data_IF_760919593672
#
_entry.id   IF_760919593672
#
_cell.length_a   1.000
_cell.length_b   1.000
_cell.length_c   1.000
_cell.angle_alpha   90.00
_cell.angle_beta   90.00
_cell.angle_gamma   90.00
#
_symmetry.space_group_name_H-M   'P 1'
#
loop_
_entity.id
_entity.type
_entity.pdbx_description
1 polymer ?
#
# COMPACT_ATOMS: atom_id res chain seq x y z
N UNK A 1 1.12 -9.65 -11.26
CA UNK A 1 -0.87 -10.07 -10.64
C UNK A 1 0.42 -10.60 -9.47
N UNK A 2 -0.39 -9.64 -8.33
CA UNK A 2 -0.16 -10.17 -6.58
C UNK A 2 -0.58 -11.65 -6.33
N UNK A 3 0.33 -12.99 -6.06
CA UNK A 3 -0.45 -13.95 -5.59
C UNK A 3 -1.19 -14.19 -4.16
N UNK A 4 -2.43 -14.30 -4.26
CA UNK A 4 -2.64 -14.05 -2.73
C UNK A 4 -1.74 -14.78 -1.57
N UNK A 5 -1.57 -13.95 -0.75
CA UNK A 5 -0.97 -14.49 0.39
C UNK A 5 -1.28 -15.56 1.25
N UNK A 6 -0.65 -16.07 2.29
CA UNK A 6 -1.59 -17.11 2.95
C UNK A 6 -2.38 -16.87 3.91
N UNK A 7 -3.26 -17.63 4.33
CA UNK A 7 -4.37 -17.34 4.91
C UNK A 7 -3.97 -17.04 6.21
N UNK A 8 -4.64 -15.81 7.36
CA UNK A 8 -3.73 -15.43 8.68
C UNK A 8 -5.09 -15.82 9.61
N UNK A 9 -4.96 -16.25 10.98
CA UNK A 9 -6.23 -16.53 11.21
C UNK A 9 -6.12 -16.13 13.16
N UNK A 10 -7.64 -15.67 13.31
CA UNK A 10 -7.40 -14.44 14.13
C UNK A 10 -8.43 -15.18 14.98
N UNK A 11 -8.40 -15.87 16.09
CA UNK A 11 -9.51 -16.67 16.88
C UNK A 11 -10.40 -15.57 17.98
N UNK A 12 -11.50 -16.21 17.99
CA UNK A 12 -12.58 -15.76 18.83
C UNK A 12 -12.94 -16.55 19.80
N UNK A 13 -12.30 -16.80 20.91
CA UNK A 13 -12.58 -16.99 21.91
C UNK A 13 -13.76 -17.37 22.80
N UNK A 14 -14.67 -16.17 22.76
CA UNK A 14 -15.80 -16.08 23.27
C UNK A 14 -16.99 -16.87 22.57
N UNK A 15 -17.39 -17.85 22.62
CA UNK A 15 -18.69 -18.85 21.56
C UNK A 15 -19.93 -17.66 21.61
N UNK A 16 -20.10 -16.63 22.37
CA UNK A 16 -21.18 -15.60 22.39
C UNK A 16 -20.46 -14.56 21.40
N UNK A 17 -19.50 -14.40 21.47
CA UNK A 17 -18.49 -13.16 20.38
C UNK A 17 -19.27 -13.42 18.95
N UNK A 18 -19.89 -11.84 18.77
CA UNK A 18 -20.09 -11.89 17.46
C UNK A 18 -19.42 -10.80 16.39
N UNK A 19 -18.11 -9.88 17.03
CA UNK A 19 -17.22 -9.79 16.25
C UNK A 19 -16.21 -9.66 16.96
N UNK A 20 -14.99 -9.50 15.71
CA UNK A 20 -13.72 -9.32 15.71
C UNK A 20 -12.97 -8.38 15.15
N UNK A 21 -11.63 -7.18 16.01
CA UNK A 21 -11.15 -6.08 15.21
C UNK A 21 -9.59 -7.18 14.84
N UNK A 22 -9.59 -7.13 13.67
CA UNK A 22 -8.62 -7.19 12.86
C UNK A 22 -7.39 -6.13 12.88
N UNK A 23 -6.28 -6.46 13.70
CA UNK A 23 -5.31 -5.52 13.84
C UNK A 23 -3.77 -5.80 12.69
N UNK A 24 -3.16 -5.04 12.39
CA UNK A 24 -1.83 -5.17 12.07
C UNK A 24 -2.13 -5.54 10.33
N UNK A 25 -2.52 -5.17 9.73
CA UNK A 25 -3.30 -4.87 8.08
C UNK A 25 -2.85 -4.13 7.41
N UNK A 26 -1.95 -4.02 6.47
CA UNK A 26 -1.53 -3.28 4.83
C UNK A 26 -2.36 -2.55 5.18
N UNK A 27 -2.10 -0.96 4.68
CA UNK A 27 -2.82 -0.06 4.47
C UNK A 27 -3.27 0.48 2.93
N UNK A 28 -4.40 0.61 2.51
CA UNK A 28 -5.02 0.48 1.06
C UNK A 28 -4.74 -0.93 0.33
N UNK A 29 -4.56 -1.96 1.44
CA UNK A 29 -5.02 -3.44 0.64
C UNK A 29 -6.16 -3.93 0.82
N UNK A 30 -6.65 -4.36 -0.39
CA UNK A 30 -8.03 -5.58 -0.13
C UNK A 30 -7.96 -6.74 -0.04
N UNK A 31 -8.53 -7.02 1.33
CA UNK A 31 -8.25 -8.77 2.19
C UNK A 31 -9.59 -9.41 2.06
N UNK A 32 -9.80 -10.57 1.08
CA UNK A 32 -10.72 -11.35 1.84
C UNK A 32 -10.84 -12.07 2.88
N UNK A 33 -11.88 -12.19 3.64
CA UNK A 33 -12.46 -12.53 4.91
C UNK A 33 -13.28 -13.75 4.95
N UNK A 34 -12.98 -14.39 5.81
CA UNK A 34 -13.66 -15.64 5.74
C UNK A 34 -14.22 -16.21 7.47
N UNK A 35 -15.31 -16.33 7.74
CA UNK A 35 -15.45 -17.53 8.72
C UNK A 35 -15.63 -18.35 9.34
N UNK A 36 -15.31 -19.46 9.90
CA UNK A 36 -15.43 -20.42 10.23
C UNK A 36 -15.62 -20.95 11.65
N UNK A 37 -16.60 -21.68 12.18
CA UNK A 37 -17.11 -22.81 13.66
C UNK A 37 -15.36 -23.56 14.09
N UNK A 38 -15.76 -23.69 14.98
CA UNK A 38 -13.96 -24.25 15.41
C UNK A 38 -14.56 -25.12 16.78
N UNK A 39 -14.07 -26.35 16.95
CA UNK A 39 -14.06 -26.82 18.29
C UNK A 39 -12.98 -27.79 18.50
N UNK A 40 -12.14 -27.22 19.79
CA UNK A 40 -10.62 -28.45 19.43
C UNK A 40 -9.73 -28.07 18.19
N UNK A 41 -9.78 -29.52 18.25
CA UNK A 41 -8.62 -29.65 16.72
C UNK A 41 -9.98 -29.35 15.30
N UNK A 42 -11.20 -29.80 15.44
CA UNK A 42 -12.33 -29.63 14.31
C UNK A 42 -12.64 -28.23 14.23
N UNK A 43 -12.24 -28.31 12.80
CA UNK A 43 -12.95 -27.28 12.27
C UNK A 43 -14.26 -27.24 10.88
N UNK A 44 -14.95 -26.40 11.23
CA UNK A 44 -16.22 -26.44 10.17
C UNK A 44 -16.14 -25.98 8.90
N UNK A 45 -17.25 -26.27 8.82
CA UNK A 45 -17.04 -25.44 7.55
C UNK A 45 -16.84 -23.35 6.70
N UNK A 46 -16.64 -23.37 5.73
CA UNK A 46 -16.00 -21.67 5.87
C UNK A 46 -17.49 -21.30 5.71
N UNK A 47 -17.32 -19.66 5.67
CA UNK A 47 -18.73 -18.70 5.70
C UNK A 47 -18.49 -18.51 4.25
N UNK A 48 -19.41 -18.20 3.17
CA UNK A 48 -18.84 -16.95 2.24
C UNK A 48 -18.04 -16.19 2.65
N UNK A 49 -17.21 -15.75 1.53
CA UNK A 49 -16.12 -14.87 1.45
C UNK A 49 -16.69 -13.52 1.60
N UNK A 50 -15.76 -12.29 2.38
CA UNK A 50 -16.09 -10.99 2.15
C UNK A 50 -14.58 -10.44 1.65
N UNK A 51 -14.94 -9.09 0.45
CA UNK A 51 -13.44 -8.28 0.49
C UNK A 51 -13.66 -7.37 0.78
N UNK A 52 -13.11 -6.49 1.92
CA UNK A 52 -12.84 -5.10 2.91
C UNK A 52 -11.46 -4.79 2.24
N UNK A 53 -11.45 -3.04 2.09
CA UNK A 53 -10.39 -2.61 2.05
C UNK A 53 -9.64 -2.29 2.86
N UNK A 54 -8.38 -1.66 3.55
CA UNK A 54 -8.27 -0.70 4.36
C UNK A 54 -8.18 0.45 4.11
N UNK A 55 -8.16 1.46 4.87
CA UNK A 55 -7.91 2.87 4.56
C UNK A 55 -7.04 3.40 4.07
N UNK A 56 -7.03 3.90 3.19
CA UNK A 56 -5.96 4.81 2.41
C UNK A 56 -4.91 5.61 3.49
N UNK A 57 -3.53 5.56 3.19
CA UNK A 57 -2.93 6.39 3.67
C UNK A 57 -1.64 7.28 2.09
N UNK A 58 -0.77 7.90 2.95
CA UNK A 58 -0.32 9.28 2.19
C UNK A 58 0.85 7.59 1.69
N UNK A 59 1.86 8.04 0.90
CA UNK A 59 2.93 6.95 0.44
C UNK A 59 4.07 7.49 1.51
N UNK A 60 4.60 6.23 1.92
CA UNK A 60 5.59 6.18 2.75
C UNK A 60 7.21 6.18 2.81
N UNK A 61 6.82 5.91 0.83
CA UNK A 61 8.28 6.39 0.65
C UNK A 61 8.24 6.80 -0.66
N UNK A 62 9.33 7.52 -1.24
CA UNK A 62 9.91 8.60 -2.37
C UNK A 62 9.35 7.80 -3.79
N UNK A 63 9.05 8.61 -4.51
CA UNK A 63 9.40 8.07 -6.20
C UNK A 63 11.01 7.61 -6.53
N UNK A 64 11.14 6.52 -7.11
CA UNK A 64 11.98 5.93 -7.44
C UNK A 64 12.72 6.42 -8.47
N UNK A 65 14.37 6.38 -8.95
CA UNK A 65 15.03 6.20 -9.89
C UNK A 65 14.76 7.94 -10.66
N UNK A 66 14.55 9.09 -9.73
CA UNK A 66 14.30 10.15 -10.29
C UNK A 66 15.45 10.47 -11.17
N UNK A 67 15.70 11.21 -11.98
CA UNK A 67 16.27 11.84 -12.96
C UNK A 67 16.00 12.81 -13.73
N UNK A 68 16.98 14.08 -13.73
CA UNK A 68 16.60 15.09 -14.26
C UNK A 68 17.53 15.54 -15.78
N UNK A 69 16.65 15.64 -17.29
CA UNK A 69 17.95 16.26 -17.90
C UNK A 69 17.51 17.82 -18.75
N UNK A 70 18.75 18.22 -18.74
CA UNK A 70 18.61 19.47 -19.64
C UNK A 70 17.69 19.26 -20.56
N UNK A 71 17.02 20.21 -21.58
CA UNK A 71 16.40 19.90 -22.80
C UNK A 71 16.87 20.50 -23.64
N UNK A 72 17.59 20.39 -24.60
CA UNK A 72 18.67 20.75 -25.86
C UNK A 72 20.00 21.52 -25.65
N UNK A 73 20.63 22.55 -25.70
CA UNK A 73 21.93 22.92 -26.21
C UNK A 73 22.07 23.32 -24.17
N UNK A 74 23.81 23.78 -24.11
CA UNK A 74 24.14 24.36 -23.04
C UNK A 74 23.23 25.61 -22.16
N UNK A 75 22.12 26.57 -22.70
CA UNK A 75 21.37 27.62 -22.71
C UNK A 75 20.45 26.88 -22.67
N UNK A 76 19.80 26.02 -22.28
CA UNK A 76 18.27 25.98 -22.24
C UNK A 76 17.24 26.25 -21.26
N UNK A 77 16.31 26.41 -21.15
CA UNK A 77 15.68 26.59 -19.86
C UNK A 77 14.43 25.92 -19.44
N UNK A 78 14.95 24.33 -20.01
CA UNK A 78 13.86 23.27 -19.85
C UNK A 78 14.19 22.15 -19.18
N UNK A 79 13.44 21.60 -18.48
CA UNK A 79 13.77 20.08 -18.35
C UNK A 79 13.12 19.14 -18.45
N UNK A 80 13.57 18.24 -18.69
CA UNK A 80 12.41 16.51 -18.31
C UNK A 80 12.96 16.17 -16.91
N UNK A 81 11.78 15.24 -16.56
CA UNK A 81 12.10 14.71 -14.87
C UNK A 81 11.33 13.46 -15.14
N UNK A 82 11.85 12.62 -15.03
CA UNK A 82 11.58 11.07 -14.91
C UNK A 82 11.60 10.46 -13.78
N UNK A 83 10.93 9.73 -13.12
CA UNK A 83 10.83 8.77 -12.21
C UNK A 83 10.07 7.26 -11.96
N UNK A 84 9.89 6.55 -10.97
CA UNK A 84 9.37 5.03 -10.91
C UNK A 84 8.35 5.27 -10.02
N UNK A 85 7.01 4.80 -10.04
CA UNK A 85 6.62 5.23 -8.76
C UNK A 85 7.46 4.56 -7.15
N UNK A 86 6.56 5.23 -6.40
CA UNK A 86 7.30 4.23 -4.70
C UNK A 86 6.85 2.62 -4.68
N UNK A 87 7.68 1.84 -4.20
CA UNK A 87 7.14 0.35 -4.20
C UNK A 87 5.54 0.12 -3.58
N UNK A 88 5.31 -1.18 -3.96
CA UNK A 88 3.91 -1.30 -4.03
C UNK A 88 3.33 -1.07 -2.49
N UNK A 89 4.16 -1.59 -1.59
CA UNK A 89 4.22 -2.02 -0.12
C UNK A 89 4.41 -0.54 0.43
N UNK A 90 4.85 0.22 0.10
CA UNK A 90 4.99 1.58 0.31
C UNK A 90 4.24 2.59 -0.01
N UNK A 91 3.09 2.26 -1.12
CA UNK A 91 2.01 3.18 -1.65
C UNK A 91 1.15 3.48 -0.64
N UNK A 92 0.85 2.37 0.00
CA UNK A 92 -0.07 2.64 1.13
C UNK A 92 -1.73 2.74 0.58
N UNK A 93 -1.73 3.12 -0.93
CA UNK A 93 -3.35 2.89 -1.20
C UNK A 93 -2.58 3.39 -2.91
N UNK A 94 -4.12 3.67 -3.82
CA UNK A 94 -3.66 4.22 -5.55
C UNK A 94 -3.10 5.67 -5.09
N UNK A 95 -2.36 5.73 -5.94
CA UNK A 95 -1.12 6.97 -5.91
C UNK A 95 -2.22 8.01 -6.51
N UNK A 96 -2.60 9.10 -6.45
CA UNK A 96 -3.44 10.14 -6.27
C UNK A 96 -2.70 11.45 -7.61
N UNK A 97 -1.67 11.67 -7.36
CA UNK A 97 -1.24 12.41 -8.05
C UNK A 97 0.77 12.87 -7.80
N UNK A 98 1.35 13.05 -8.78
CA UNK A 98 2.57 13.87 -8.43
C UNK A 98 3.24 15.07 -8.21
N UNK A 99 3.59 16.23 -7.40
CA UNK A 99 4.15 17.23 -7.28
C UNK A 99 5.80 16.79 -7.26
N UNK A 100 5.83 18.24 -8.27
CA UNK A 100 7.63 18.24 -8.47
C UNK A 100 7.69 19.99 -8.14
N UNK A 101 8.76 20.44 -7.76
CA UNK A 101 8.92 21.58 -7.03
C UNK A 101 10.42 21.72 -7.22
N UNK A 102 10.72 23.15 -7.97
CA UNK A 102 12.34 23.70 -8.25
C UNK A 102 12.97 24.70 -7.17
N UNK A 103 14.19 24.91 -6.26
CA UNK A 103 14.47 25.52 -6.00
C UNK A 103 15.78 25.71 -6.66
N UNK A 104 16.13 27.23 -6.76
CA UNK A 104 17.60 27.95 -6.91
C UNK A 104 18.50 27.60 -6.29
N UNK A 105 19.58 26.96 -6.27
CA UNK A 105 20.70 26.18 -5.54
C UNK A 105 21.56 27.30 -5.23
N UNK A 106 21.47 28.03 -4.31
CA UNK A 106 22.03 29.24 -3.76
C UNK A 106 23.74 28.69 -3.45
N UNK A 107 24.45 28.22 -4.20
CA UNK A 107 25.78 27.44 -3.97
C UNK A 107 26.94 28.81 -3.10
N UNK A 108 26.87 28.93 -1.74
CA UNK A 108 28.06 29.81 -1.42
C UNK A 108 29.62 29.44 -1.45
N UNK A 109 30.28 30.07 -2.52
CA UNK A 109 31.66 29.83 -2.60
C UNK A 109 32.36 30.40 -1.19
#
# INVERSE_FOLDING_TARGET
MFSPGPWQTQDVKVPSERSVVLSNLKKGIVYEIKVRPYFNEFQGMDSESRSARTTEEAPSAPPLQVTVLTVGNQNSTSISISWDPPPPEHQNGIIQEYKAGYCEKIDWM
#
